data_IF_838700705336
#
_entry.id   IF_838700705336
#
_cell.length_a   1.000
_cell.length_b   1.000
_cell.length_c   1.000
_cell.angle_alpha   90.00
_cell.angle_beta   90.00
_cell.angle_gamma   90.00
#
_symmetry.space_group_name_H-M   'P 1'
#
loop_
_entity.id
_entity.type
_entity.pdbx_description
1 polymer ?
#
# COMPACT_ATOMS: atom_id res chain seq x y z
N UNK A 1 20.74 27.01 -5.34
CA UNK A 1 19.31 27.26 -5.06
C UNK A 1 19.17 26.76 -3.86
N UNK A 2 19.52 26.75 -2.62
CA UNK A 2 19.30 25.89 -1.54
C UNK A 2 17.62 26.36 -1.01
N UNK A 3 16.43 25.25 -1.23
CA UNK A 3 15.11 24.95 -1.15
C UNK A 3 15.37 25.58 0.26
N UNK A 4 14.44 26.52 0.73
CA UNK A 4 13.84 26.50 1.85
C UNK A 4 12.73 25.86 2.45
N UNK A 5 13.08 25.53 3.77
CA UNK A 5 11.90 24.31 4.25
C UNK A 5 10.58 25.25 4.21
N UNK A 6 10.05 24.67 3.44
CA UNK A 6 8.75 24.51 4.02
C UNK A 6 7.35 24.77 5.45
N UNK A 7 7.17 23.41 5.35
CA UNK A 7 6.88 23.04 6.92
C UNK A 7 7.45 21.97 7.45
N UNK A 8 7.39 21.69 9.27
CA UNK A 8 8.18 20.95 9.78
C UNK A 8 7.30 20.04 10.58
N UNK A 9 7.11 19.32 11.14
CA UNK A 9 6.02 18.25 11.96
C UNK A 9 6.54 17.18 12.44
N UNK A 10 6.13 16.62 13.37
CA UNK A 10 6.82 15.53 14.40
C UNK A 10 5.93 14.96 13.99
N UNK A 11 6.45 13.28 13.64
CA UNK A 11 5.33 11.50 13.64
C UNK A 11 6.34 11.10 15.37
N UNK A 12 5.99 10.65 16.55
CA UNK A 12 6.47 10.14 17.36
C UNK A 12 5.92 8.65 17.72
N UNK A 13 6.67 7.95 16.18
CA UNK A 13 6.30 6.69 16.37
C UNK A 13 7.10 6.43 14.87
N UNK A 14 7.71 4.91 14.46
CA UNK A 14 8.74 4.63 13.59
C UNK A 14 7.61 5.16 12.14
N UNK A 15 7.84 5.76 11.28
CA UNK A 15 7.23 5.80 9.67
C UNK A 15 7.92 5.12 8.72
N UNK A 16 7.14 4.24 8.24
CA UNK A 16 7.29 3.40 6.94
C UNK A 16 6.61 3.81 5.79
N UNK A 17 5.72 4.67 5.36
CA UNK A 17 5.96 5.74 4.26
C UNK A 17 4.81 6.61 4.24
N UNK A 18 5.21 7.50 3.28
CA UNK A 18 4.11 8.95 3.14
C UNK A 18 3.59 9.25 2.23
N UNK A 19 2.50 9.70 1.81
CA UNK A 19 1.63 9.45 0.72
C UNK A 19 0.89 10.97 1.18
N UNK A 20 1.07 11.89 -0.29
CA UNK A 20 0.55 12.69 -0.97
C UNK A 20 -1.34 12.96 -0.94
N UNK A 21 -1.76 13.13 -0.11
CA UNK A 21 -3.10 13.52 -0.93
C UNK A 21 -3.09 14.92 -0.63
N UNK A 22 -5.00 15.26 -1.40
CA UNK A 22 -5.17 16.74 -2.06
C UNK A 22 -4.64 17.94 -1.03
N UNK A 23 -4.64 17.71 -0.14
CA UNK A 23 -4.28 19.11 1.10
C UNK A 23 -3.58 18.48 2.27
N UNK A 24 -3.27 17.37 2.71
CA UNK A 24 -2.68 16.48 3.72
C UNK A 24 -1.46 15.78 3.26
N UNK A 25 -0.93 14.82 4.48
CA UNK A 25 -0.33 13.67 3.56
C UNK A 25 -0.57 13.06 4.96
N UNK A 26 -0.68 11.70 3.98
CA UNK A 26 -0.82 10.32 5.00
C UNK A 26 0.19 9.63 5.59
N UNK A 27 0.70 9.54 6.89
CA UNK A 27 1.91 8.94 6.90
C UNK A 27 1.60 7.39 7.33
N UNK A 28 2.17 6.68 7.21
CA UNK A 28 2.12 4.85 7.65
C UNK A 28 3.01 5.10 8.77
N UNK A 29 3.12 4.46 10.09
CA UNK A 29 3.56 4.36 11.00
C UNK A 29 3.22 3.26 11.71
N UNK A 30 3.81 2.85 12.72
CA UNK A 30 4.24 1.58 13.42
C UNK A 30 2.55 1.58 14.12
N UNK A 31 1.94 2.73 14.49
CA UNK A 31 0.22 2.97 14.91
C UNK A 31 -0.69 2.46 13.88
N UNK A 32 -0.43 2.59 13.01
CA UNK A 32 -1.43 2.58 11.24
C UNK A 32 -1.16 3.84 10.27
N UNK A 33 -2.55 4.01 10.08
CA UNK A 33 -1.76 5.21 8.87
C UNK A 33 -2.47 6.59 9.59
N UNK A 34 -1.57 7.84 9.50
CA UNK A 34 -2.38 9.04 10.27
C UNK A 34 -1.80 9.85 9.20
N UNK A 35 -3.44 11.10 9.08
CA UNK A 35 -3.69 12.18 8.11
C UNK A 35 -2.83 13.55 8.80
N UNK A 36 -1.90 14.14 8.02
CA UNK A 36 -1.50 15.42 8.62
C UNK A 36 -1.86 16.41 7.66
N UNK A 37 -2.65 17.68 8.63
CA UNK A 37 -2.83 18.36 7.81
C UNK A 37 -1.77 19.55 7.30
N UNK A 38 -1.64 19.88 5.85
CA UNK A 38 -0.23 21.08 5.66
C UNK A 38 -0.41 22.72 6.50
N UNK A 39 -2.27 22.94 6.52
CA UNK A 39 -2.14 23.72 7.50
C UNK A 39 -1.73 23.86 8.67
N UNK A 40 -2.18 23.12 9.40
CA UNK A 40 -2.77 23.53 10.86
C UNK A 40 -1.50 22.50 11.51
N UNK A 41 -1.18 21.66 10.92
CA UNK A 41 0.27 20.49 10.91
C UNK A 41 -0.22 19.50 12.37
N UNK A 42 -2.10 19.80 12.70
CA UNK A 42 -2.29 18.63 13.39
C UNK A 42 -2.75 17.48 12.62
N UNK A 43 -2.52 16.33 13.10
CA UNK A 43 -2.73 14.96 13.13
C UNK A 43 -3.85 14.36 13.67
N UNK A 44 -4.22 13.37 12.60
CA UNK A 44 -5.50 12.23 13.38
C UNK A 44 -5.24 10.92 12.73
N UNK A 45 -6.06 10.19 13.22
CA UNK A 45 -5.93 8.80 12.99
C UNK A 45 -6.87 8.47 11.26
N UNK A 46 -6.19 8.01 10.33
CA UNK A 46 -7.04 7.81 9.10
C UNK A 46 -8.59 7.32 9.32
N UNK A 47 -8.02 6.14 10.17
CA UNK A 47 -9.27 4.98 10.44
C UNK A 47 -10.06 5.96 11.87
N UNK A 48 -11.43 6.06 11.53
CA UNK A 48 -12.62 5.88 12.73
C UNK A 48 -12.48 4.95 13.87
N UNK A 49 -12.86 5.84 14.82
CA UNK A 49 -12.68 4.93 16.19
C UNK A 49 -13.64 4.45 16.63
N UNK A 50 -14.94 4.99 16.33
CA UNK A 50 -16.20 4.74 15.82
C UNK A 50 -16.81 3.60 15.54
N UNK A 51 -15.68 3.64 14.61
CA UNK A 51 -16.21 1.87 13.46
C UNK A 51 -16.00 0.67 14.14
N UNK A 52 -16.38 -0.16 15.15
CA UNK A 52 -15.75 -1.11 15.44
C UNK A 52 -15.32 -2.50 14.69
N UNK A 53 -16.16 -2.33 13.40
CA UNK A 53 -15.77 -3.45 12.36
C UNK A 53 -14.42 -3.11 11.96
N UNK A 54 -13.22 -2.45 12.70
CA UNK A 54 -11.94 -1.89 12.23
C UNK A 54 -10.95 -2.73 13.63
N UNK A 55 -11.76 -3.02 14.03
CA UNK A 55 -10.74 -4.03 15.23
C UNK A 55 -9.62 -4.53 15.37
N UNK A 56 -9.78 -5.39 13.74
CA UNK A 56 -8.40 -6.10 13.85
C UNK A 56 -7.64 -5.62 13.59
N UNK A 57 -7.64 -4.10 13.20
CA UNK A 57 -6.70 -3.08 13.15
C UNK A 57 -6.15 -2.41 14.24
N UNK A 58 -7.21 -1.44 14.64
CA UNK A 58 -7.01 -0.96 15.57
C UNK A 58 -6.31 -1.52 16.95
N UNK A 59 -6.61 -2.17 17.24
CA UNK A 59 -6.08 -3.09 18.75
C UNK A 59 -4.59 -3.78 18.06
N UNK A 60 -3.97 -3.74 16.89
CA UNK A 60 -2.31 -4.38 16.72
C UNK A 60 -1.35 -3.41 16.88
N UNK A 61 -0.82 -3.53 17.85
CA UNK A 61 0.44 -2.47 17.99
C UNK A 61 1.28 -2.99 16.83
N UNK A 62 2.40 -1.97 16.19
CA UNK A 62 3.39 -2.61 15.43
C UNK A 62 2.89 -2.67 13.90
N UNK A 63 1.43 -2.65 13.64
CA UNK A 63 1.07 -2.72 11.98
C UNK A 63 1.97 -1.74 11.21
N UNK A 64 2.20 -2.51 9.81
CA UNK A 64 3.09 -2.19 8.94
C UNK A 64 2.24 -1.50 7.39
N UNK A 65 1.78 -0.25 7.53
CA UNK A 65 0.99 0.24 6.42
C UNK A 65 2.04 0.63 5.50
N UNK A 66 1.61 0.56 4.04
CA UNK A 66 2.94 0.32 3.01
C UNK A 66 2.60 1.27 2.30
N UNK A 67 1.19 1.36 1.88
CA UNK A 67 0.34 1.77 0.31
C UNK A 67 -0.90 2.08 0.23
N UNK A 68 -1.31 3.57 -0.06
CA UNK A 68 -2.90 3.99 0.17
C UNK A 68 -3.14 4.06 -1.43
N UNK A 69 -4.15 3.89 -1.88
CA UNK A 69 -4.82 4.03 -3.06
C UNK A 69 -6.32 4.14 -2.90
N UNK A 70 -6.13 5.28 -4.07
CA UNK A 70 -7.49 5.69 -4.24
C UNK A 70 -8.21 4.98 -5.30
N UNK A 71 -9.47 4.90 -5.26
CA UNK A 71 -10.60 3.70 -6.10
C UNK A 71 -11.42 4.22 -5.82
N UNK A 72 -12.74 4.46 -6.63
CA UNK A 72 -14.13 4.82 -7.02
C UNK A 72 -14.35 5.70 -5.88
N UNK A 73 -13.64 6.48 -5.21
CA UNK A 73 -14.45 7.37 -3.95
C UNK A 73 -13.87 6.38 -2.51
N UNK A 74 -13.43 5.73 -2.76
CA UNK A 74 -13.04 4.64 -1.49
C UNK A 74 -11.16 5.02 -1.46
N UNK A 75 -10.90 4.49 -0.65
CA UNK A 75 -9.14 4.24 -0.39
C UNK A 75 -9.05 2.87 -0.09
N UNK A 76 -8.55 2.15 -0.92
CA UNK A 76 -7.68 0.51 -0.08
C UNK A 76 -6.53 0.97 0.82
N UNK A 77 -6.25 0.41 1.71
CA UNK A 77 -4.93 0.66 2.78
C UNK A 77 -4.49 -0.97 2.50
N UNK A 78 -3.09 -0.95 2.44
CA UNK A 78 -2.79 -2.15 2.08
C UNK A 78 -1.13 -2.00 3.46
N UNK A 79 -1.71 -3.19 3.97
CA UNK A 79 -0.71 -3.59 5.15
C UNK A 79 -0.73 -4.31 4.72
N UNK A 80 1.04 -5.18 5.74
CA UNK A 80 1.52 -6.17 5.68
C UNK A 80 0.76 -7.08 5.74
N UNK A 81 0.52 -7.02 6.58
CA UNK A 81 -0.31 -8.31 7.23
C UNK A 81 -2.12 -8.52 6.04
N UNK A 82 -2.68 -7.30 5.56
CA UNK A 82 -3.93 -7.61 5.08
C UNK A 82 -4.27 -5.90 3.89
N UNK A 83 -4.52 -6.48 3.41
CA UNK A 83 -5.92 -5.23 2.56
C UNK A 83 -7.21 -5.18 2.84
N UNK A 84 -8.14 -3.55 2.52
CA UNK A 84 -9.20 -3.60 2.87
C UNK A 84 -9.25 -2.00 2.60
N UNK A 85 -11.15 -1.70 2.32
CA UNK A 85 -11.11 -0.56 1.85
C UNK A 85 -11.93 0.54 3.12
N UNK A 86 -11.72 1.90 2.63
CA UNK A 86 -12.45 2.63 3.77
C UNK A 86 -13.08 3.76 2.81
N UNK A 87 -13.68 4.31 3.67
CA UNK A 87 -14.65 5.38 2.80
C UNK A 87 -13.69 6.85 3.00
N UNK A 88 -13.90 8.21 3.10
CA UNK A 88 -13.33 9.19 3.34
C UNK A 88 -13.49 9.52 4.65
N UNK A 89 -14.12 9.04 5.27
CA UNK A 89 -14.39 9.80 6.54
C UNK A 89 -13.69 8.60 7.67
N UNK A 90 -13.18 7.62 7.26
CA UNK A 90 -12.10 6.60 7.91
C UNK A 90 -13.11 5.41 7.82
N UNK A 91 -14.12 5.37 7.46
CA UNK A 91 -15.07 4.06 8.11
C UNK A 91 -14.93 3.20 6.97
N UNK A 92 -14.82 1.25 7.34
CA UNK A 92 -14.60 0.48 6.63
C UNK A 92 -15.71 0.51 5.55
N UNK A 93 -15.16 0.25 4.26
CA UNK A 93 -16.17 0.59 3.51
C UNK A 93 -15.95 -1.21 2.50
N UNK A 94 -16.99 -1.80 2.02
CA UNK A 94 -17.15 -2.88 1.56
C UNK A 94 -16.46 -4.04 2.52
N UNK A 95 -17.70 -3.90 3.56
CA UNK A 95 -17.09 -5.01 4.86
C UNK A 95 -16.79 -6.44 5.07
N UNK A 96 -17.33 -6.95 3.50
CA UNK A 96 -16.86 -8.32 3.26
C UNK A 96 -15.66 -8.44 2.45
N UNK A 97 -15.15 -7.65 1.87
CA UNK A 97 -13.75 -7.51 1.28
C UNK A 97 -12.97 -7.38 2.01
N UNK A 98 -12.02 -8.16 1.90
CA UNK A 98 -10.47 -8.18 2.57
C UNK A 98 -9.50 -9.00 2.10
N UNK A 99 -8.19 -8.89 1.75
CA UNK A 99 -7.18 -9.44 1.54
C UNK A 99 -6.42 -9.80 2.95
N UNK A 100 -6.28 -11.24 3.20
CA UNK A 100 -4.81 -11.53 3.93
C UNK A 100 -4.43 -11.54 3.18
N UNK A 101 -2.49 -11.22 3.54
CA UNK A 101 -1.56 -11.58 2.29
C UNK A 101 -1.14 -12.80 2.87
N UNK A 102 -0.33 -13.77 2.24
CA UNK A 102 0.31 -15.18 2.53
C UNK A 102 1.61 -14.67 3.13
N UNK A 103 2.18 -13.54 2.46
CA UNK A 103 3.50 -13.04 3.01
C UNK A 103 3.95 -11.91 3.23
N UNK A 104 4.60 -10.90 3.91
CA UNK A 104 5.15 -9.67 4.37
C UNK A 104 5.04 -8.67 3.60
N UNK A 105 4.67 -8.31 2.60
CA UNK A 105 4.89 -7.29 1.40
C UNK A 105 5.82 -6.11 1.50
N UNK A 106 6.23 -5.41 0.85
CA UNK A 106 6.94 -4.26 1.50
C UNK A 106 6.43 -3.00 0.13
N UNK A 107 6.41 -3.68 -0.80
CA UNK A 107 5.71 -2.82 -1.91
C UNK A 107 4.47 -3.40 -2.55
N UNK A 108 3.49 -2.64 -2.91
CA UNK A 108 2.05 -2.88 -3.56
C UNK A 108 1.86 -1.88 -5.19
N UNK A 109 1.18 -2.64 -5.84
CA UNK A 109 1.19 -1.91 -6.73
C UNK A 109 -0.35 -2.45 -7.36
N UNK A 110 -0.92 -1.07 -8.31
CA UNK A 110 -2.70 -1.73 -8.56
C UNK A 110 -2.14 -1.43 -10.39
N UNK A 111 -2.58 -2.42 -10.88
CA UNK A 111 -2.71 -2.62 -11.86
C UNK A 111 -3.81 -3.48 -12.85
N UNK A 112 -5.22 -2.27 -12.82
CA UNK A 112 -6.84 -2.95 -12.59
C UNK A 112 -7.14 -3.79 -13.62
N UNK A 113 -7.71 -5.44 -13.26
CA UNK A 113 -8.32 -5.39 -12.36
C UNK A 113 -7.58 -5.92 -11.11
N UNK A 114 -6.04 -5.87 -10.83
CA UNK A 114 -4.94 -6.74 -10.60
C UNK A 114 -4.11 -5.96 -9.53
N UNK A 115 -4.15 -6.42 -7.95
CA UNK A 115 -3.20 -6.02 -6.97
C UNK A 115 -2.29 -6.76 -6.73
N UNK A 116 -1.14 -6.55 -7.09
CA UNK A 116 0.14 -6.61 -6.74
C UNK A 116 1.21 -6.39 -5.45
N UNK A 117 1.06 -7.68 -4.64
CA UNK A 117 2.13 -7.54 -3.26
C UNK A 117 3.52 -8.39 -3.50
N UNK A 118 4.76 -7.07 -3.58
CA UNK A 118 5.32 -7.29 -3.76
C UNK A 118 6.28 -8.13 -1.99
N UNK A 119 6.76 -9.13 -1.95
CA UNK A 119 7.83 -9.91 -0.95
C UNK A 119 8.97 -9.96 -1.66
N UNK A 120 10.09 -10.13 -1.23
CA UNK A 120 11.73 -10.58 -0.69
C UNK A 120 11.47 -12.16 -1.70
N UNK A 121 10.75 -13.04 -1.50
CA UNK A 121 11.11 -14.24 -2.30
C UNK A 121 9.70 -14.46 -3.64
N UNK A 122 8.70 -13.51 -3.15
CA UNK A 122 7.74 -13.59 -4.10
C UNK A 122 6.51 -12.39 -4.63
N UNK A 123 6.03 -12.51 -5.38
CA UNK A 123 4.98 -11.45 -5.70
C UNK A 123 3.68 -12.63 -5.80
N UNK A 124 2.55 -11.60 -5.29
CA UNK A 124 1.35 -12.30 -5.02
C UNK A 124 0.79 -10.97 -5.88
N UNK A 125 -0.37 -11.91 -6.80
CA UNK A 125 -1.37 -11.19 -7.41
C UNK A 125 -2.53 -11.56 -7.27
N UNK A 126 -3.52 -10.54 -7.01
CA UNK A 126 -4.76 -10.93 -6.59
C UNK A 126 -6.20 -10.26 -7.65
N UNK A 127 -7.34 -10.62 -8.09
CA UNK A 127 -8.20 -9.66 -8.29
C UNK A 127 -8.68 -8.77 -7.29
N UNK A 128 -9.06 -7.68 -7.38
CA UNK A 128 -9.57 -6.51 -6.88
C UNK A 128 -10.55 -6.40 -6.42
N UNK A 129 -11.78 -7.31 -7.27
CA UNK A 129 -12.83 -6.93 -6.81
C UNK A 129 -13.24 -8.77 -6.15
N UNK A 130 -13.09 -9.27 -6.77
CA UNK A 130 -13.58 -10.84 -6.14
C UNK A 130 -12.54 -11.15 -4.52
N UNK A 131 -11.13 -10.78 -4.52
CA UNK A 131 -10.21 -10.47 -3.34
C UNK A 131 -9.42 -12.17 -4.03
N UNK A 132 -9.67 -12.75 -4.94
CA UNK A 132 -9.11 -14.46 -5.39
C UNK A 132 -7.66 -14.15 -5.98
N UNK A 133 -7.36 -14.85 -5.31
CA UNK A 133 -5.87 -15.09 -5.35
C UNK A 133 -5.52 -16.06 -7.17
N UNK A 134 -4.55 -14.77 -7.83
CA UNK A 134 -4.71 -15.41 -9.38
C UNK A 134 -3.20 -15.63 -10.00
N UNK A 135 -2.53 -15.37 -8.90
CA UNK A 135 -0.88 -15.98 -9.34
C UNK A 135 0.18 -15.71 -8.17
N UNK A 136 0.93 -16.08 -8.18
CA UNK A 136 2.14 -15.81 -7.23
C UNK A 136 3.68 -16.18 -8.25
N UNK A 137 3.86 -15.19 -8.20
CA UNK A 137 5.82 -15.35 -9.00
C UNK A 137 6.62 -15.53 -8.60
N UNK A 138 7.17 -16.74 -7.51
CA UNK A 138 8.65 -16.97 -6.93
C UNK A 138 9.56 -16.03 -7.50
N UNK A 139 10.69 -15.72 -6.40
CA UNK A 139 11.90 -15.67 -6.94
C UNK A 139 12.57 -15.00 -5.72
N UNK A 140 13.75 -14.64 -5.76
CA UNK A 140 15.12 -14.10 -4.52
C UNK A 140 15.71 -12.72 -4.80
N UNK A 141 14.96 -12.12 -3.75
CA UNK A 141 15.55 -10.73 -3.38
C UNK A 141 14.69 -9.81 -4.26
N UNK A 142 13.51 -9.71 -4.45
CA UNK A 142 12.21 -9.01 -5.51
C UNK A 142 12.23 -7.90 -4.62
N UNK A 143 12.41 -6.50 -5.50
CA UNK A 143 12.14 -5.59 -4.91
C UNK A 143 11.59 -4.92 -6.05
N UNK A 144 10.60 -4.17 -6.01
CA UNK A 144 9.57 -3.44 -6.59
C UNK A 144 10.29 -1.73 -7.07
N UNK A 145 10.54 -1.56 -8.25
CA UNK A 145 11.33 -0.40 -8.41
C UNK A 145 10.38 0.95 -8.83
N UNK A 146 9.08 0.56 -9.17
CA UNK A 146 8.44 1.37 -10.00
C UNK A 146 7.12 0.89 -10.38
N UNK A 147 5.79 1.85 -10.43
CA UNK A 147 4.74 1.66 -10.85
C UNK A 147 3.86 2.85 -11.69
N UNK A 148 3.85 2.94 -12.69
CA UNK A 148 3.45 3.47 -13.82
C UNK A 148 2.26 3.07 -14.30
N UNK A 149 1.00 3.83 -15.41
CA UNK A 149 0.22 3.52 -15.91
C UNK A 149 0.52 2.65 -16.69
N UNK A 150 1.35 2.20 -17.60
CA UNK A 150 2.21 1.77 -18.45
C UNK A 150 2.40 -0.09 -17.83
N UNK A 151 3.35 0.18 -16.76
CA UNK A 151 4.09 -0.82 -16.46
C UNK A 151 4.83 -0.87 -15.10
N UNK A 152 4.72 -2.31 -14.98
CA UNK A 152 5.12 -2.40 -13.04
C UNK A 152 6.54 -3.02 -13.43
N UNK A 153 7.89 -1.87 -12.88
CA UNK A 153 9.21 -2.58 -12.89
C UNK A 153 10.01 -2.89 -11.61
N UNK A 154 10.62 -3.95 -11.42
CA UNK A 154 10.93 -4.57 -10.69
C UNK A 154 11.87 -5.54 -10.79
N UNK A 155 13.24 -5.79 -9.74
CA UNK A 155 14.55 -6.32 -9.44
C UNK A 155 14.05 -7.61 -9.20
N UNK A 156 15.17 -8.50 -9.59
CA UNK A 156 15.30 -10.23 -8.58
C UNK A 156 16.71 -10.62 -8.87
N UNK A 157 16.81 -11.30 -8.39
CA UNK A 157 17.88 -12.11 -8.25
C UNK A 157 17.60 -13.44 -8.74
N UNK A 158 18.58 -13.65 -10.10
CA UNK A 158 18.46 -14.75 -10.86
C UNK A 158 19.27 -15.77 -10.37
N UNK A 159 19.51 -17.17 -10.72
CA UNK A 159 20.04 -18.34 -10.63
C UNK A 159 21.47 -18.15 -10.62
N UNK A 160 22.25 -17.24 -11.34
CA UNK A 160 23.65 -17.21 -11.28
C UNK A 160 23.95 -15.94 -10.24
N UNK A 161 23.01 -15.28 -9.70
CA UNK A 161 23.07 -14.34 -8.75
C UNK A 161 23.15 -12.93 -9.38
N UNK A 162 22.90 -12.92 -10.25
CA UNK A 162 22.67 -11.27 -11.07
C UNK A 162 21.44 -10.84 -10.98
N UNK A 163 21.53 -9.34 -10.65
CA UNK A 163 20.26 -8.56 -10.46
C UNK A 163 19.76 -8.30 -12.09
N UNK A 164 18.53 -8.60 -12.03
CA UNK A 164 17.47 -8.81 -13.37
C UNK A 164 16.49 -7.74 -13.24
N UNK A 165 16.28 -6.51 -13.78
CA UNK A 165 15.60 -5.89 -13.73
C UNK A 165 14.27 -6.41 -14.97
N UNK A 166 12.84 -6.71 -14.32
CA UNK A 166 12.00 -7.13 -15.26
C UNK A 166 10.63 -5.88 -15.17
N UNK A 167 9.68 -6.10 -15.98
CA UNK A 167 8.70 -5.01 -16.12
C UNK A 167 7.68 -6.33 -16.41
N UNK A 168 6.29 -6.22 -15.76
CA UNK A 168 4.97 -6.69 -15.49
C UNK A 168 4.27 -5.18 -16.27
N UNK A 169 3.60 -6.22 -17.38
CA UNK A 169 2.58 -5.52 -18.42
C UNK A 169 0.71 -6.04 -18.34
N UNK A 170 0.05 -5.47 -17.86
CA UNK A 170 -1.42 -6.26 -17.70
C UNK A 170 -2.01 -5.79 -19.35
N UNK A 171 -1.74 -4.65 -20.19
CA UNK A 171 -2.26 -4.72 -21.16
C UNK A 171 -2.71 -5.76 -21.73
N UNK A 172 -3.88 -5.70 -22.35
CA UNK A 172 -4.59 -6.64 -23.46
C UNK A 172 -3.64 -6.72 -24.66
N UNK A 173 -2.69 -7.84 -24.78
CA UNK A 173 -2.33 -7.19 -26.49
C UNK A 173 -3.62 -7.87 -27.07
N UNK A 174 -3.65 -6.97 -27.90
CA UNK A 174 -5.12 -7.89 -29.18
C UNK A 174 -4.22 -9.04 -29.57
N UNK A 175 -5.05 -9.72 -29.52
CA UNK A 175 -5.29 -11.45 -30.16
C UNK A 175 -4.89 -11.06 -31.46
#
# INVERSE_FOLDING_TARGET
>A
MLSKPFKEFYIPAESSSVHFLRATLCVGCSRGFEVVSLETTERQSLLDQADTSLDFVARKENVKPIHIERMNGEFLLNYSDFSFFVNRNGWRAQPDWRIAWEGNPVAFALSYPYILAFESSFIEIRHIESSELIHVMTGRNIRMLHSSTREIIYAYEDEASEDVVASLDFWNKPA
#
